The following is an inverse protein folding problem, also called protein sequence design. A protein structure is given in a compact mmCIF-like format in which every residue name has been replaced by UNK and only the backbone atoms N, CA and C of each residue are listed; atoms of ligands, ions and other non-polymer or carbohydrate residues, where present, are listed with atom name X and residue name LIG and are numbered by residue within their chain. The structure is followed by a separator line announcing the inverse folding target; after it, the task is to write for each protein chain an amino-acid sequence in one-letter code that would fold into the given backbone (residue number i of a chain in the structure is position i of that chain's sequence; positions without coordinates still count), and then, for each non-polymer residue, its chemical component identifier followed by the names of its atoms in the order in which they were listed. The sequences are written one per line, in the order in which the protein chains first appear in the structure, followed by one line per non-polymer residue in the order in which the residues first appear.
data_IF_482290930502
#
_entry.id   IF_482290930502
#
_cell.length_a   1.000
_cell.length_b   1.000
_cell.length_c   1.000
_cell.angle_alpha   90.00
_cell.angle_beta   90.00
_cell.angle_gamma   90.00
#
_symmetry.space_group_name_H-M   'P 1'
#
loop_
_entity.id
_entity.type
_entity.pdbx_description
1 polymer ?
#
# COMPACT_ATOMS: atom_id res chain seq x y z
N UNK A 1 -8.78 33.29 -8.69
CA UNK A 1 -8.96 32.01 -9.35
C UNK A 1 -7.72 32.53 -10.57
N UNK A 2 -7.38 31.11 -10.70
CA UNK A 2 -6.02 31.16 -11.81
C UNK A 2 -6.61 30.09 -12.44
N UNK A 3 -5.71 29.71 -13.58
CA UNK A 3 -5.38 28.64 -14.27
C UNK A 3 -4.87 28.29 -14.04
N UNK A 4 -5.10 26.45 -13.49
CA UNK A 4 -4.12 25.75 -13.27
C UNK A 4 -3.40 25.35 -14.40
N UNK A 5 -2.12 25.54 -14.73
CA UNK A 5 -0.86 24.89 -15.66
C UNK A 5 -0.15 23.89 -15.43
N UNK A 6 -0.27 23.24 -14.30
CA UNK A 6 0.30 21.91 -13.74
C UNK A 6 0.00 20.16 -14.43
N UNK A 7 -0.67 20.66 -15.38
CA UNK A 7 -2.10 19.33 -15.38
C UNK A 7 -1.51 18.29 -16.28
N UNK A 8 0.13 18.40 -16.08
CA UNK A 8 0.84 17.22 -16.72
C UNK A 8 1.38 16.56 -15.50
N UNK A 9 1.76 17.35 -14.34
CA UNK A 9 2.41 16.75 -13.06
C UNK A 9 1.23 15.34 -12.40
N UNK A 10 2.29 14.63 -11.81
CA UNK A 10 1.71 13.55 -11.16
C UNK A 10 1.43 14.14 -9.55
N UNK A 11 0.37 14.09 -8.95
CA UNK A 11 -0.06 14.22 -7.79
C UNK A 11 0.49 13.29 -6.91
N UNK A 12 0.89 14.04 -5.90
CA UNK A 12 1.81 13.23 -4.59
C UNK A 12 0.56 13.05 -3.59
N UNK A 13 0.06 12.08 -2.68
CA UNK A 13 -0.73 11.91 -1.90
C UNK A 13 0.12 11.07 -0.87
N UNK A 14 0.20 12.16 0.64
CA UNK A 14 0.90 11.74 1.83
C UNK A 14 -0.10 11.23 2.60
N UNK A 15 0.08 9.74 2.95
CA UNK A 15 -0.89 9.60 3.79
C UNK A 15 -0.33 8.91 5.43
N UNK A 16 -0.90 9.03 6.66
CA UNK A 16 -0.40 8.07 7.97
C UNK A 16 -1.64 7.61 8.45
N UNK A 17 -2.27 6.56 7.91
CA UNK A 17 -3.27 5.74 8.79
C UNK A 17 -2.81 4.31 9.48
N UNK A 18 -3.73 3.75 10.47
CA UNK A 18 -3.35 3.20 11.26
C UNK A 18 -4.98 2.43 11.33
N UNK A 19 -4.93 0.84 10.66
CA UNK A 19 -5.47 0.24 10.79
C UNK A 19 -4.97 -0.95 12.03
N UNK A 20 -6.64 -0.81 13.41
CA UNK A 20 -6.38 -1.05 14.36
C UNK A 20 -6.23 -2.94 14.54
N UNK A 21 -6.98 -3.38 13.74
CA UNK A 21 -6.85 -4.41 13.58
C UNK A 21 -7.05 -5.56 12.10
N UNK A 22 -6.04 -5.12 11.35
CA UNK A 22 -5.38 -4.97 10.29
C UNK A 22 -3.72 -5.97 9.98
N UNK A 23 -3.64 -7.29 10.37
CA UNK A 23 -2.19 -7.26 10.41
C UNK A 23 -1.01 -6.60 9.13
N UNK A 24 0.25 -6.48 9.59
CA UNK A 24 0.53 -5.89 8.58
C UNK A 24 1.35 -6.79 6.91
N UNK A 25 1.03 -8.10 7.42
CA UNK A 25 1.16 -9.41 6.18
C UNK A 25 -0.32 -9.25 5.35
N UNK A 26 -1.02 -8.94 5.91
CA UNK A 26 -2.28 -8.93 5.16
C UNK A 26 -2.88 -7.44 4.74
N UNK A 27 -2.35 -6.32 5.16
CA UNK A 27 -2.91 -5.30 5.09
C UNK A 27 -2.47 -4.70 3.75
N UNK A 28 -2.99 -4.50 2.40
CA UNK A 28 -2.33 -4.41 1.29
C UNK A 28 -3.27 -2.74 0.41
N UNK A 29 -2.32 -1.87 0.50
CA UNK A 29 -3.00 -0.67 -0.25
C UNK A 29 -2.80 -0.68 -1.61
N UNK A 30 -3.75 0.12 -2.55
CA UNK A 30 -3.54 -0.06 -4.11
C UNK A 30 -4.14 1.53 -4.36
N UNK A 31 -3.24 1.84 -5.62
CA UNK A 31 -4.32 3.26 -6.06
C UNK A 31 -4.44 2.81 -7.89
N UNK A 32 -5.87 2.74 -8.05
CA UNK A 32 -6.12 2.83 -9.37
C UNK A 32 -7.23 4.21 -10.06
N UNK A 33 -6.43 4.49 -11.40
CA UNK A 33 -7.41 5.84 -11.82
C UNK A 33 -8.26 5.41 -12.89
N UNK A 34 -9.33 6.25 -13.37
CA UNK A 34 -10.13 5.99 -14.32
C UNK A 34 -9.55 5.77 -15.91
N UNK A 35 -7.52 5.57 -15.94
CA UNK A 35 -7.68 5.44 -17.43
C UNK A 35 -7.23 4.43 -17.24
N UNK A 36 -7.22 3.18 -15.73
CA UNK A 36 -6.99 2.08 -15.88
C UNK A 36 -5.32 1.40 -15.20
N UNK A 37 -5.06 2.90 -14.47
CA UNK A 37 -3.26 2.59 -14.75
C UNK A 37 -3.58 2.35 -12.57
N UNK A 38 -2.63 1.32 -12.29
CA UNK A 38 -2.78 0.26 -11.08
C UNK A 38 -1.58 0.62 -10.94
N UNK A 39 -1.14 1.01 -9.79
CA UNK A 39 -0.27 1.26 -8.46
C UNK A 39 -1.02 0.26 -7.30
N UNK A 40 0.01 -1.14 -7.22
CA UNK A 40 0.17 -2.07 -6.23
C UNK A 40 0.81 -1.94 -5.50
N UNK A 41 0.69 -1.94 -4.13
CA UNK A 41 1.60 -2.29 -2.63
C UNK A 41 2.64 -1.30 -2.03
N UNK A 42 2.97 -0.43 -3.55
CA UNK A 42 3.72 0.75 -3.01
C UNK A 42 5.23 0.43 -2.29
N UNK A 43 5.89 -0.79 -2.22
CA UNK A 43 6.59 -1.30 -0.99
C UNK A 43 7.64 -0.60 -0.76
N UNK A 44 8.02 0.71 -1.89
CA UNK A 44 8.97 1.88 -1.78
C UNK A 44 9.10 2.61 -1.37
N UNK A 45 7.52 3.25 -1.81
CA UNK A 45 7.22 4.46 -0.90
C UNK A 45 6.52 4.41 -0.08
N UNK A 46 5.80 3.58 0.61
CA UNK A 46 4.94 3.44 2.09
C UNK A 46 5.79 2.22 2.86
N UNK A 47 5.88 2.97 3.93
CA UNK A 47 6.24 2.08 5.23
C UNK A 47 5.43 1.44 5.94
N UNK A 48 5.28 0.14 6.19
CA UNK A 48 4.26 -0.29 6.87
C UNK A 48 4.81 -0.96 8.54
N UNK A 49 4.82 -0.21 9.35
CA UNK A 49 4.80 -0.69 10.99
C UNK A 49 3.62 -1.22 11.93
N UNK A 50 4.06 -2.43 12.50
CA UNK A 50 3.02 -2.96 13.36
C UNK A 50 2.50 -2.40 14.61
N UNK A 51 1.35 -2.65 14.82
CA UNK A 51 0.81 -1.88 15.66
C UNK A 51 -0.13 -3.09 17.08
N UNK A 52 0.33 -2.84 17.89
CA UNK A 52 -0.18 -3.49 19.15
C UNK A 52 -2.13 -3.43 19.36
N UNK A 53 -2.67 -4.16 20.01
CA UNK A 53 -4.23 -4.21 20.51
C UNK A 53 -4.63 -2.71 20.22
N UNK A 54 -3.67 -2.20 21.19
CA UNK A 54 -3.87 -0.41 21.60
C UNK A 54 -3.27 0.36 20.84
N UNK A 55 -3.31 0.22 19.47
CA UNK A 55 -2.59 0.94 18.31
C UNK A 55 -0.94 1.35 18.64
N UNK A 56 -0.49 1.12 19.55
CA UNK A 56 1.21 1.67 19.64
C UNK A 56 1.88 0.65 18.90
N UNK A 57 2.84 1.13 18.38
CA UNK A 57 3.98 0.94 17.15
C UNK A 57 5.03 -0.42 18.09
N UNK A 58 4.45 -1.63 17.71
CA UNK A 58 5.91 -2.85 18.16
C UNK A 58 7.29 -2.06 17.76
N UNK A 59 8.30 -2.23 19.06
CA UNK A 59 9.31 -1.85 18.74
C UNK A 59 10.20 -3.50 17.66
N UNK A 60 10.54 -3.36 17.26
CA UNK A 60 11.71 -4.34 16.32
C UNK A 60 12.68 -4.69 17.42
N UNK A 61 12.77 -6.18 18.13
CA UNK A 61 14.15 -6.42 18.74
C UNK A 61 14.89 -6.93 16.96
N UNK A 62 15.93 -6.28 16.69
CA UNK A 62 17.20 -6.08 15.81
C UNK A 62 17.75 -6.96 16.39
N UNK A 63 17.97 -7.83 15.93
CA UNK A 63 19.15 -8.71 15.68
C UNK A 63 20.20 -7.57 15.00
N UNK A 64 20.93 -7.10 15.10
CA UNK A 64 21.98 -6.38 14.41
C UNK A 64 23.28 -6.99 13.61
N UNK A 65 22.45 -8.10 12.53
CA UNK A 65 22.96 -9.19 11.51
C UNK A 65 22.23 -8.63 9.93
N UNK A 66 21.42 -8.04 9.85
CA UNK A 66 20.98 -8.35 8.77
C UNK A 66 19.54 -6.63 8.15
N UNK A 67 19.95 -5.73 8.38
CA UNK A 67 18.97 -4.72 8.06
C UNK A 67 19.30 -3.82 7.01
N UNK A 68 20.31 -4.00 5.97
CA UNK A 68 20.58 -3.71 4.85
C UNK A 68 20.53 -4.24 3.21
N UNK A 69 19.24 -4.73 3.14
CA UNK A 69 18.81 -5.29 1.83
C UNK A 69 17.28 -4.66 1.56
N UNK A 70 17.12 -3.62 1.72
CA UNK A 70 15.80 -2.97 1.64
C UNK A 70 16.37 -2.41 0.25
N UNK A 71 15.46 -2.33 -0.85
CA UNK A 71 15.03 -1.63 -1.50
C UNK A 71 16.55 -1.84 -3.12
N UNK A 72 17.00 -2.44 -2.50
CA UNK A 72 17.16 -2.75 -4.19
C UNK A 72 16.83 -3.02 -5.00
N UNK A 73 17.33 -1.79 -6.02
CA UNK A 73 16.28 -1.67 -7.63
C UNK A 73 17.80 -2.37 -8.28
N UNK A 74 16.55 -3.39 -8.53
CA UNK A 74 17.10 -4.48 -9.88
C UNK A 74 18.13 -3.98 -10.84
N UNK A 75 19.22 -4.64 -11.30
CA UNK A 75 19.78 -4.18 -12.90
C UNK A 75 18.90 -4.17 -13.64
N UNK A 76 19.43 -3.26 -14.37
CA UNK A 76 18.77 -3.38 -16.03
C UNK A 76 18.67 -4.59 -16.79
N UNK A 77 17.62 -5.04 -16.89
CA UNK A 77 17.61 -6.16 -17.49
C UNK A 77 17.58 -7.68 -17.02
N UNK A 78 17.29 -7.38 -15.28
CA UNK A 78 16.88 -8.51 -14.13
C UNK A 78 15.53 -9.24 -14.96
N UNK A 79 15.91 -10.48 -14.90
CA UNK A 79 15.10 -11.37 -15.01
C UNK A 79 14.82 -12.38 -14.11
N UNK A 80 14.10 -12.09 -12.97
CA UNK A 80 13.91 -13.52 -12.23
C UNK A 80 13.34 -14.86 -12.25
N UNK A 81 13.48 -15.90 -11.65
CA UNK A 81 13.49 -17.01 -11.76
C UNK A 81 11.65 -17.15 -11.14
N UNK A 82 11.19 -18.09 -12.15
CA UNK A 82 9.83 -18.51 -11.06
C UNK A 82 9.76 -19.72 -10.91
N UNK A 83 11.08 -20.61 -10.25
CA UNK A 83 11.35 -21.74 -9.38
C UNK A 83 10.41 -22.74 -9.63
N UNK A 84 10.10 -23.54 -11.05
CA UNK A 84 9.87 -24.31 -11.86
C UNK A 84 8.06 -24.26 -12.15
N UNK A 85 8.31 -23.06 -11.36
CA UNK A 85 6.48 -22.84 -11.69
C UNK A 85 6.27 -22.23 -13.06
N UNK A 86 5.10 -22.79 -13.62
CA UNK A 86 4.37 -22.20 -14.81
C UNK A 86 3.68 -20.83 -14.54
N UNK A 87 4.20 -19.54 -14.88
CA UNK A 87 3.21 -18.38 -14.87
C UNK A 87 1.96 -18.63 -15.70
N UNK A 88 0.47 -18.35 -15.44
CA UNK A 88 -0.27 -18.29 -16.19
C UNK A 88 -0.66 -17.86 -17.45
N UNK A 89 0.16 -16.28 -17.47
CA UNK A 89 0.63 -15.32 -18.79
C UNK A 89 1.72 -16.13 -19.71
N UNK A 90 1.94 -16.85 -19.19
CA UNK A 90 3.25 -17.81 -19.97
C UNK A 90 4.46 -16.76 -19.76
N UNK A 91 5.01 -15.99 -19.02
CA UNK A 91 5.95 -14.93 -18.73
C UNK A 91 6.74 -16.24 -18.85
N UNK A 92 8.20 -15.61 -18.91
CA UNK A 92 9.61 -16.63 -18.58
C UNK A 92 10.18 -15.62 -17.27
N UNK A 93 9.85 -14.62 -16.86
CA UNK A 93 10.41 -14.42 -15.66
C UNK A 93 9.87 -14.08 -14.82
N UNK A 94 9.69 -14.29 -13.65
CA UNK A 94 8.99 -13.69 -12.51
C UNK A 94 9.54 -12.61 -12.13
N UNK A 95 9.27 -11.53 -12.00
CA UNK A 95 10.40 -10.36 -11.42
C UNK A 95 9.59 -9.41 -9.90
N UNK A 96 8.35 -9.57 -9.98
CA UNK A 96 7.45 -9.64 -8.17
C UNK A 96 7.63 -10.59 -7.53
N UNK A 97 6.98 -10.56 -6.28
CA UNK A 97 6.81 -11.23 -5.68
C UNK A 97 5.50 -12.03 -6.26
N UNK A 98 4.24 -11.21 -6.44
CA UNK A 98 2.90 -11.21 -6.69
C UNK A 98 3.05 -12.54 -8.33
N UNK A 99 3.62 -11.73 -9.23
CA UNK A 99 4.54 -12.88 -10.58
C UNK A 99 4.32 -14.37 -9.85
N UNK A 100 5.37 -14.43 -8.83
CA UNK A 100 6.45 -15.74 -7.89
C UNK A 100 4.93 -16.30 -7.59
N UNK A 101 4.36 -15.89 -6.76
CA UNK A 101 3.09 -16.16 -6.41
C UNK A 101 1.65 -16.43 -7.10
N UNK A 102 1.59 -16.52 -8.10
CA UNK A 102 0.44 -16.58 -9.44
C UNK A 102 1.00 -17.50 -10.11
N UNK A 103 2.66 -17.71 -10.30
CA UNK A 103 3.23 -18.80 -11.01
C UNK A 103 2.95 -20.62 -10.02
N UNK A 104 3.49 -20.24 -8.78
CA UNK A 104 2.72 -21.08 -7.83
C UNK A 104 1.51 -22.09 -7.53
N UNK A 105 0.98 -20.81 -7.20
CA UNK A 105 -0.77 -21.14 -7.61
C UNK A 105 -1.39 -21.86 -9.21
N UNK A 106 -1.07 -21.27 -10.26
CA UNK A 106 -1.04 -21.98 -11.32
C UNK A 106 -0.39 -23.30 -11.44
N UNK A 107 0.70 -23.43 -10.92
CA UNK A 107 1.24 -25.22 -10.31
C UNK A 107 1.13 -26.09 -9.65
N UNK A 108 0.03 -25.75 -8.51
CA UNK A 108 -0.20 -26.26 -7.37
C UNK A 108 0.60 -25.96 -6.11
N UNK A 109 1.24 -25.53 -6.10
CA UNK A 109 2.38 -25.12 -5.25
C UNK A 109 2.12 -23.98 -4.06
N UNK A 110 2.89 -24.55 -3.19
CA UNK A 110 1.65 -23.86 -1.61
C UNK A 110 2.57 -22.67 -1.55
N UNK A 111 1.41 -21.42 -1.46
CA UNK A 111 2.13 -20.09 -1.33
C UNK A 111 2.84 -19.79 -0.07
N UNK A 112 3.23 -20.77 0.71
CA UNK A 112 4.46 -20.33 2.01
C UNK A 112 5.44 -20.08 1.30
N UNK A 113 5.88 -21.06 0.35
CA UNK A 113 7.08 -21.70 -0.04
C UNK A 113 7.16 -20.37 -0.98
N UNK A 114 6.51 -19.82 -1.63
CA UNK A 114 6.49 -18.54 -2.73
C UNK A 114 7.22 -17.68 -1.67
N UNK A 115 6.61 -17.23 -0.55
CA UNK A 115 6.97 -15.65 0.66
C UNK A 115 8.53 -16.27 0.53
N UNK A 116 9.06 -17.42 0.73
CA UNK A 116 10.56 -17.70 0.95
C UNK A 116 11.24 -16.99 -0.04
N UNK A 117 10.89 -16.71 -1.00
CA UNK A 117 11.68 -16.01 -2.84
C UNK A 117 12.39 -15.11 -2.30
N UNK A 118 13.42 -15.06 -3.12
CA UNK A 118 13.92 -13.58 -3.25
C UNK A 118 12.88 -12.52 -3.29
N UNK A 119 12.26 -12.88 -4.53
CA UNK A 119 11.19 -11.33 -5.23
C UNK A 119 10.66 -11.05 -3.57
N UNK A 120 9.54 -12.00 -3.01
CA UNK A 120 9.23 -11.95 -2.29
C UNK A 120 9.93 -11.23 -0.61
N UNK A 121 11.06 -11.84 -0.73
CA UNK A 121 12.02 -11.22 0.59
C UNK A 121 12.06 -9.42 0.45
N UNK A 122 12.53 -9.77 -1.13
CA UNK A 122 12.65 -8.02 -1.33
C UNK A 122 11.73 -7.23 -1.47
N UNK A 123 10.33 -7.45 -1.43
CA UNK A 123 9.43 -6.65 -1.33
C UNK A 123 9.04 -6.98 -0.21
N UNK A 124 9.10 -7.70 0.75
CA UNK A 124 8.37 -7.62 2.28
C UNK A 124 9.53 -7.26 2.95
N UNK A 125 8.40 -5.97 3.80
CA UNK A 125 9.27 -5.61 4.81
C UNK A 125 9.55 -6.18 6.38
N UNK A 126 10.22 -6.59 6.91
CA UNK A 126 10.33 -7.39 8.18
C UNK A 126 9.29 -7.01 8.91
N UNK A 127 8.47 -6.18 9.06
CA UNK A 127 7.04 -5.86 9.68
C UNK A 127 6.25 -6.98 9.19
N UNK A 128 6.25 -6.76 7.72
CA UNK A 128 5.16 -7.96 7.49
C UNK A 128 5.46 -9.48 8.05
N UNK A 129 6.68 -10.32 7.37
CA UNK A 129 7.50 -11.23 8.11
C UNK A 129 6.96 -11.57 9.48
N UNK A 130 6.90 -10.70 10.30
CA UNK A 130 6.69 -10.57 11.78
C UNK A 130 5.96 -10.57 12.58
N UNK A 131 4.67 -10.24 11.39
CA UNK A 131 3.36 -9.73 11.72
C UNK A 131 2.59 -11.17 11.96
N UNK A 132 1.90 -10.83 13.21
CA UNK A 132 0.68 -12.03 13.89
C UNK A 132 -0.91 -11.20 13.97
N UNK A 133 -1.57 -12.53 13.84
CA UNK A 133 -2.80 -12.15 13.67
C UNK A 133 -3.69 -12.05 14.79
N UNK A 134 -3.82 -10.27 14.99
CA UNK A 134 -4.84 -9.79 16.03
C UNK A 134 -3.88 -8.24 16.16
N UNK A 135 -2.84 -8.16 15.30
CA UNK A 135 -2.00 -6.53 15.25
C UNK A 135 -2.70 -5.68 14.42
N UNK A 136 -2.12 -4.91 14.26
CA UNK A 136 -2.59 -3.67 13.37
C UNK A 136 -1.66 -3.58 12.69
N UNK A 137 -1.66 -2.17 11.89
CA UNK A 137 -0.84 -1.45 10.71
C UNK A 137 -1.00 -0.32 10.67
N UNK A 138 -0.06 0.04 10.59
CA UNK A 138 0.08 2.12 10.22
C UNK A 138 1.03 1.92 8.96
N UNK A 139 0.43 2.42 8.22
CA UNK A 139 0.74 2.49 6.42
C UNK A 139 1.16 4.35 6.73
N UNK A 140 2.63 4.95 6.40
CA UNK A 140 3.06 6.44 6.52
C UNK A 140 4.22 6.47 5.48
N UNK A 141 3.74 7.54 4.55
CA UNK A 141 4.64 7.65 3.41
C UNK A 141 3.86 8.70 2.03
N UNK A 142 3.64 8.58 0.75
CA UNK A 142 3.64 8.93 -0.45
C UNK A 142 3.42 7.71 -1.30
N UNK A 143 2.45 8.48 -2.57
CA UNK A 143 2.45 7.67 -4.01
C UNK A 143 1.94 9.02 -4.38
N UNK A 144 2.62 8.69 -5.73
CA UNK A 144 2.42 9.39 -7.31
C UNK A 144 1.61 9.12 -7.87
N UNK A 145 0.49 9.28 -8.06
CA UNK A 145 -0.40 9.12 -9.10
C UNK A 145 -0.70 10.00 -10.36
N UNK A 146 -1.49 9.64 -11.12
CA UNK A 146 -2.25 10.54 -12.41
C UNK A 146 -2.87 11.30 -11.61
N UNK A 147 -3.00 12.67 -12.21
CA UNK A 147 -4.07 13.58 -11.81
C UNK A 147 -5.00 13.82 -12.22
N UNK A 148 -6.15 12.51 -12.42
CA UNK A 148 -7.29 12.26 -12.87
C UNK A 148 -7.91 11.77 -11.72
N UNK A 149 -9.50 11.63 -11.94
CA UNK A 149 -10.39 10.61 -10.95
C UNK A 149 -9.98 9.38 -10.80
N UNK A 150 -9.96 8.95 -9.81
CA UNK A 150 -9.35 7.84 -9.40
C UNK A 150 -9.68 7.43 -7.62
N UNK A 151 -9.61 6.09 -7.39
CA UNK A 151 -9.43 5.82 -5.50
C UNK A 151 -8.53 4.76 -5.42
N UNK A 152 -8.10 5.28 -4.00
CA UNK A 152 -7.11 4.42 -3.74
C UNK A 152 -8.08 3.34 -2.74
N UNK A 153 -7.26 2.10 -1.93
CA UNK A 153 -7.64 1.75 -0.88
C UNK A 153 -7.06 0.51 -0.22
N UNK A 154 -7.19 0.67 1.00
CA UNK A 154 -7.02 -0.74 1.62
C UNK A 154 -7.67 -1.51 2.14
N UNK A 155 -6.88 -2.79 1.73
CA UNK A 155 -8.21 -4.09 1.61
C UNK A 155 -7.39 -5.06 2.44
N UNK A 156 -7.62 -6.30 2.93
CA UNK A 156 -7.39 -7.57 3.52
C UNK A 156 -7.30 -8.60 2.17
N UNK A 157 -5.84 -8.47 2.24
CA UNK A 157 -4.89 -9.70 1.15
C UNK A 157 -4.39 -9.03 0.39
N UNK A 158 -3.88 -9.59 -0.47
CA UNK A 158 -2.85 -9.21 -2.02
C UNK A 158 -4.21 -9.25 -2.85
N UNK A 159 -3.81 -8.30 -3.56
CA UNK A 159 -4.53 -7.92 -4.81
C UNK A 159 -3.57 -8.55 -6.50
N UNK A 160 -4.66 -9.07 -6.98
CA UNK A 160 -4.26 -9.98 -8.24
C UNK A 160 -5.21 -9.88 -9.52
N UNK A 161 -4.49 -9.58 -10.31
CA UNK A 161 -5.57 -9.75 -11.79
C UNK A 161 -6.16 -11.02 -12.00
N UNK A 162 -7.47 -11.39 -11.90
CA UNK A 162 -7.69 -12.88 -12.41
C UNK A 162 -8.64 -12.22 -13.61
N UNK A 163 -8.54 -13.06 -15.13
CA UNK A 163 -9.69 -12.21 -16.06
C UNK A 163 -9.97 -10.77 -16.29
N UNK A 164 -9.18 -10.24 -16.05
CA UNK A 164 -9.11 -8.87 -16.04
C UNK A 164 -9.65 -8.32 -15.05
N UNK A 165 -10.16 -8.89 -13.88
CA UNK A 165 -10.93 -8.10 -12.83
C UNK A 165 -9.48 -8.10 -11.74
N UNK A 166 -9.23 -6.71 -10.93
CA UNK A 166 -9.06 -7.17 -9.29
C UNK A 166 -9.29 -7.80 -8.29
N UNK A 167 -8.99 -8.95 -8.24
CA UNK A 167 -9.35 -9.63 -6.61
C UNK A 167 -8.48 -9.75 -5.77
N UNK A 168 -9.38 -9.41 -4.15
CA UNK A 168 -8.23 -9.89 -3.38
C UNK A 168 -8.49 -10.97 -2.70
N UNK A 169 -6.76 -11.85 -2.29
CA UNK A 169 -7.03 -13.12 -1.95
C UNK A 169 -7.09 -13.44 -0.32
N UNK A 170 -7.59 -14.25 0.16
CA UNK A 170 -7.26 -13.90 1.73
C UNK A 170 -7.75 -15.42 1.70
N UNK A 171 -7.62 -15.73 3.18
CA UNK A 171 -7.59 -17.37 3.77
C UNK A 171 -9.42 -17.40 3.87
N UNK A 172 -9.58 -18.50 3.50
CA UNK A 172 -11.04 -19.01 3.85
C UNK A 172 -11.20 -18.88 5.65
N UNK A 173 -12.53 -17.70 5.83
CA UNK A 173 -13.03 -17.37 7.26
C UNK A 173 -11.57 -16.18 7.97
N UNK A 174 -10.78 -15.47 7.07
CA UNK A 174 -10.19 -14.23 7.49
C UNK A 174 -11.43 -12.99 6.86
N UNK A 175 -12.55 -13.39 5.97
CA UNK A 175 -13.30 -12.31 5.69
C UNK A 175 -14.50 -12.30 7.14
N UNK A 176 -14.68 -13.32 7.62
CA UNK A 176 -15.47 -13.05 8.32
C UNK A 176 -14.99 -12.81 9.96
N UNK A 177 -13.19 -12.39 9.76
CA UNK A 177 -12.68 -11.45 10.84
C UNK A 177 -12.39 -9.98 10.53
N UNK A 178 -12.27 -9.39 9.66
CA UNK A 178 -12.33 -8.57 8.94
C UNK A 178 -12.62 -6.87 9.79
N UNK A 179 -11.86 -6.29 9.75
CA UNK A 179 -12.04 -5.02 11.09
C UNK A 179 -11.63 -4.55 10.08
N UNK A 180 -12.27 -3.33 9.84
CA UNK A 180 -11.60 -1.77 9.00
C UNK A 180 -11.65 -0.81 9.61
N UNK A 181 -11.30 -0.86 11.20
CA UNK A 181 -11.64 0.28 12.61
C UNK A 181 -9.78 0.87 12.18
N UNK A 182 -9.94 2.34 11.98
CA UNK A 182 -8.80 2.88 11.91
C UNK A 182 -8.84 4.52 12.08
N UNK A 183 -7.22 5.18 11.97
CA UNK A 183 -7.38 6.19 12.40
C UNK A 183 -6.83 6.92 11.21
N UNK A 184 -7.15 8.06 10.56
CA UNK A 184 -6.39 8.68 9.73
C UNK A 184 -5.89 10.14 10.56
N UNK A 185 -4.49 9.52 10.55
CA UNK A 185 -3.66 10.61 11.46
C UNK A 185 -3.42 11.67 10.40
N UNK A 186 -2.76 11.71 9.25
CA UNK A 186 -2.87 12.78 8.07
C UNK A 186 -3.43 12.46 7.01
N UNK A 187 -3.65 13.03 5.91
CA UNK A 187 -4.30 12.68 4.55
C UNK A 187 -4.15 13.90 4.13
N UNK A 188 -3.11 14.10 3.22
CA UNK A 188 -2.57 15.32 2.02
C UNK A 188 -2.71 15.30 1.10
N UNK A 189 -2.60 16.50 0.09
CA UNK A 189 -3.07 15.96 -1.69
C UNK A 189 -1.29 16.97 -1.70
N UNK A 190 -0.40 16.77 -2.48
CA UNK A 190 0.59 17.83 -3.11
C UNK A 190 2.02 17.98 -1.92
N UNK A 191 2.24 19.07 -2.26
CA UNK A 191 3.19 19.65 -1.13
C UNK A 191 2.48 19.56 -0.05
N UNK A 192 3.03 19.44 1.32
CA UNK A 192 2.29 20.08 2.60
C UNK A 192 2.66 21.69 2.56
N UNK A 193 1.50 22.38 3.69
CA UNK A 193 2.65 23.91 3.53
C UNK A 193 1.75 24.27 5.03
N UNK A 194 2.58 24.84 5.99
CA UNK A 194 2.08 25.62 7.38
C UNK A 194 0.85 25.91 7.49
N UNK A 195 -0.03 25.06 8.49
CA UNK A 195 -1.70 25.28 8.45
C UNK A 195 -2.84 24.52 7.59
N UNK A 196 -1.81 23.77 6.72
CA UNK A 196 -2.71 22.74 6.09
C UNK A 196 -2.78 21.75 7.21
N UNK A 197 -4.44 21.84 7.39
CA UNK A 197 -5.16 20.91 8.53
C UNK A 197 -6.10 20.32 7.60
N UNK A 198 -5.50 18.41 6.88
CA UNK A 198 -7.21 17.98 5.76
C UNK A 198 -8.32 17.89 6.75
N UNK A 199 -9.36 17.57 6.03
CA UNK A 199 -10.94 17.51 7.06
C UNK A 199 -10.90 16.26 7.24
N UNK A 200 -9.50 15.53 7.00
CA UNK A 200 -9.92 13.98 7.57
C UNK A 200 -8.81 13.36 8.65
N UNK A 201 -7.67 14.24 9.00
CA UNK A 201 -6.80 14.66 10.09
C UNK A 201 -7.55 14.56 11.40
N UNK A 202 -6.82 13.35 12.05
CA UNK A 202 -7.27 12.85 13.15
C UNK A 202 -8.70 12.01 13.45
N UNK A 203 -9.42 11.74 12.41
CA UNK A 203 -10.21 11.06 12.55
C UNK A 203 -10.40 9.92 12.89
N UNK A 204 -11.29 9.20 13.58
CA UNK A 204 -11.51 7.79 13.86
C UNK A 204 -12.37 7.20 13.61
N UNK A 205 -12.68 6.29 13.42
CA UNK A 205 -13.86 5.55 13.12
C UNK A 205 -13.77 4.15 13.24
N UNK A 206 -14.44 3.56 14.31
CA UNK A 206 -14.35 2.08 15.17
C UNK A 206 -15.55 0.99 14.63
N UNK A 207 -15.27 0.35 13.89
CA UNK A 207 -16.53 -0.51 13.54
C UNK A 207 -17.17 -1.72 14.88
N UNK A 208 -18.11 -1.78 15.23
CA UNK A 208 -18.92 -2.48 15.65
C UNK A 208 -19.10 -4.04 14.90
N UNK A 209 -19.58 -3.70 13.95
CA UNK A 209 -19.97 -5.53 13.08
C UNK A 209 -18.63 -5.57 12.21
N UNK A 210 -18.48 -7.17 12.22
CA UNK A 210 -17.73 -7.44 11.32
C UNK A 210 -17.83 -7.56 9.75
N UNK A 211 -16.84 -7.41 9.28
CA UNK A 211 -17.08 -6.89 7.53
C UNK A 211 -17.61 -5.75 7.34
N UNK A 212 -17.14 -4.69 6.51
CA UNK A 212 -17.88 -3.41 6.16
C UNK A 212 -16.61 -3.03 5.70
N UNK A 213 -17.29 -1.63 4.42
CA UNK A 213 -16.12 -0.55 4.08
C UNK A 213 -16.46 0.62 4.58
N UNK A 214 -15.42 0.96 5.01
CA UNK A 214 -15.58 2.99 4.83
C UNK A 214 -14.94 3.75 3.97
N UNK A 215 -15.74 4.52 3.50
CA UNK A 215 -15.53 4.92 2.11
C UNK A 215 -15.59 6.82 2.25
N UNK A 216 -14.56 7.40 1.91
CA UNK A 216 -14.24 8.55 1.62
C UNK A 216 -14.29 9.36 -0.08
N UNK A 217 -15.45 10.36 0.35
CA UNK A 217 -15.14 11.01 -1.21
C UNK A 217 -14.39 12.63 -0.78
N UNK A 218 -13.46 12.47 -1.56
CA UNK A 218 -12.28 13.98 -1.13
C UNK A 218 -12.49 14.24 -2.84
N UNK A 219 -12.79 15.80 -2.65
CA UNK A 219 -12.55 16.88 -3.83
C UNK A 219 -11.61 17.06 -3.83
N UNK A 220 -10.45 17.28 -4.43
CA UNK A 220 -9.39 17.85 -4.29
C UNK A 220 -9.21 19.24 -5.17
N UNK A 221 -8.86 20.54 -4.95
CA UNK A 221 -8.77 21.56 -5.19
C UNK A 221 -7.43 22.16 -5.35
N UNK A 222 -6.70 22.53 -6.84
CA UNK A 222 -5.12 23.20 -6.73
C UNK A 222 -5.34 23.98 -6.10
N UNK A 223 -4.16 24.51 -5.26
CA UNK A 223 -4.44 25.49 -4.48
C UNK A 223 -2.50 25.87 -4.51
N UNK A 224 -2.14 26.98 -5.02
CA UNK A 224 -0.96 27.72 -4.67
C UNK A 224 -1.02 28.84 -3.46
N UNK A 225 -0.14 28.16 -2.43
CA UNK A 225 0.19 29.06 -1.46
C UNK A 225 1.46 29.79 -2.22
N UNK A 226 1.60 31.21 -1.64
CA UNK A 226 2.71 32.06 -1.63
C UNK A 226 2.91 32.62 -0.33
N UNK A 227 4.42 32.58 -0.05
CA UNK A 227 4.92 33.38 1.04
C UNK A 227 6.03 34.35 0.59
N UNK A 228 6.55 35.02 1.16
CA UNK A 228 7.56 36.32 0.95
C UNK A 228 8.85 35.62 0.36
N UNK A 229 9.18 34.38 0.40
CA UNK A 229 10.51 33.79 0.21
C UNK A 229 10.20 32.12 -1.44
N UNK A 230 8.85 31.93 -1.10
CA UNK A 230 8.43 30.94 -1.94
C UNK A 230 6.94 30.48 -2.01
N UNK A 231 6.84 29.66 -3.41
CA UNK A 231 5.48 29.26 -4.19
C UNK A 231 5.68 27.89 -4.03
N UNK A 232 4.44 27.18 -3.14
CA UNK A 232 4.31 25.94 -2.97
C UNK A 232 2.93 25.90 -3.74
N UNK A 233 2.86 24.32 -4.54
CA UNK A 233 1.68 24.39 -5.24
C UNK A 233 1.27 23.04 -4.40
N UNK A 234 0.18 23.32 -3.10
CA UNK A 234 -0.55 22.62 -2.74
C UNK A 234 -2.00 22.53 -3.51
N UNK A 235 -2.92 20.99 -2.84
CA UNK A 235 -4.66 20.94 -2.62
C UNK A 235 -4.93 21.59 -1.08
N UNK A 236 -6.20 21.33 -1.20
CA UNK A 236 -7.11 21.64 -0.02
C UNK A 236 -8.54 20.69 -0.96
#
# INVERSE_FOLDING_TARGET
MVVDSTLNEKLQINLDISFLALSCKDAHINAMDVAGDLQMDMYQTIKKTRLDRFGNAIERVVDVGNADKKGQTTPPGYCGSCYDAKHPAGKKCCNTCDEVKEAFMASDMALEEAEKKEQCIRESNADEMLAQDGEGCRFEGNMLVNRVAGNFHVALGRTFHREGRLVHQFRPGQEMTFNASHIVHSLSFGTPYPGSIGPLDGTVKITESIGGVFQYFIKVVPTIYSDISSKVHSYQ
#
